data_IF_491877585953
#
_entry.id   IF_491877585953
#
_cell.length_a   1.000
_cell.length_b   1.000
_cell.length_c   1.000
_cell.angle_alpha   90.00
_cell.angle_beta   90.00
_cell.angle_gamma   90.00
#
_symmetry.space_group_name_H-M   'P 1'
#
loop_
_entity.id
_entity.type
_entity.pdbx_description
1 polymer ?
#
# COMPACT_ATOMS: atom_id res chain seq x y z
N UNK A 1 -13.72 -10.33 47.35
CA UNK A 1 -12.31 -10.80 46.40
C UNK A 1 -13.05 -11.89 45.37
N UNK A 2 -13.23 -11.85 44.37
CA UNK A 2 -13.23 -13.24 43.21
C UNK A 2 -11.80 -13.78 43.46
N UNK A 3 -11.59 -15.15 43.50
CA UNK A 3 -11.05 -16.25 43.82
C UNK A 3 -10.90 -16.61 42.33
N UNK A 4 -9.52 -17.39 42.05
CA UNK A 4 -9.13 -18.09 40.54
C UNK A 4 -10.45 -18.89 40.04
N UNK A 5 -11.47 -20.05 41.54
CA UNK A 5 -11.97 -20.53 40.88
C UNK A 5 -14.07 -19.49 40.28
N UNK A 6 -14.03 -18.75 40.45
CA UNK A 6 -14.71 -17.97 40.09
C UNK A 6 -15.05 -17.96 38.68
N UNK A 7 -13.91 -18.05 37.51
CA UNK A 7 -13.58 -17.98 36.25
C UNK A 7 -13.85 -19.65 35.65
N UNK A 8 -13.84 -20.46 36.14
CA UNK A 8 -13.99 -22.06 35.89
C UNK A 8 -15.66 -21.84 35.79
N UNK A 9 -16.48 -20.77 36.31
CA UNK A 9 -18.04 -21.29 36.79
C UNK A 9 -18.49 -20.98 35.12
N UNK A 10 -17.65 -20.19 34.62
CA UNK A 10 -18.43 -19.20 33.43
C UNK A 10 -18.98 -20.97 32.27
N UNK A 11 -20.22 -21.17 31.72
CA UNK A 11 -21.03 -22.18 31.08
C UNK A 11 -19.77 -21.85 29.72
N UNK A 12 -19.21 -23.12 29.69
CA UNK A 12 -18.45 -23.52 28.22
C UNK A 12 -19.18 -23.18 26.77
N UNK A 13 -18.74 -22.20 26.11
CA UNK A 13 -18.95 -21.77 25.12
C UNK A 13 -20.06 -20.76 24.89
N UNK A 14 -20.37 -19.54 25.66
CA UNK A 14 -20.62 -18.35 25.46
C UNK A 14 -19.92 -17.61 24.32
N UNK A 15 -20.25 -17.42 23.43
CA UNK A 15 -19.48 -16.24 22.43
C UNK A 15 -19.59 -14.73 23.10
N UNK A 16 -18.68 -14.30 23.77
CA UNK A 16 -18.72 -13.30 24.21
C UNK A 16 -19.30 -11.87 22.51
N UNK A 17 -20.62 -10.98 23.32
CA UNK A 17 -21.51 -10.58 22.57
C UNK A 17 -20.39 -9.38 22.67
N UNK A 18 -21.28 -8.11 21.86
CA UNK A 18 -20.52 -7.01 21.44
C UNK A 18 -21.00 -6.16 23.32
N UNK A 19 -21.99 -6.51 23.79
CA UNK A 19 -22.51 -5.99 25.11
C UNK A 19 -21.88 -6.79 26.54
N UNK A 20 -20.70 -7.80 26.33
CA UNK A 20 -19.92 -8.28 27.23
C UNK A 20 -18.96 -7.63 27.93
N UNK A 21 -19.15 -7.66 29.50
CA UNK A 21 -18.12 -6.57 30.16
C UNK A 21 -17.10 -7.34 30.68
N UNK A 22 -15.81 -7.50 30.46
CA UNK A 22 -14.79 -7.81 30.74
C UNK A 22 -14.69 -6.91 32.16
N UNK A 23 -14.57 -7.70 32.77
CA UNK A 23 -13.58 -6.73 34.47
C UNK A 23 -11.71 -7.37 34.42
N UNK A 24 -11.06 -6.04 33.87
CA UNK A 24 -9.91 -6.07 34.01
C UNK A 24 -9.51 -5.58 35.50
N UNK A 25 -8.83 -6.54 36.15
CA UNK A 25 -7.91 -6.10 37.45
C UNK A 25 -6.71 -5.02 37.15
N UNK A 26 -6.96 -4.08 37.06
CA UNK A 26 -5.85 -3.05 37.78
C UNK A 26 -4.97 -2.97 38.86
N UNK A 27 -3.79 -3.78 38.89
CA UNK A 27 -2.80 -4.02 39.85
C UNK A 27 -2.20 -2.80 40.94
N UNK A 28 -3.43 -1.39 40.82
CA UNK A 28 -3.02 -0.23 41.41
C UNK A 28 -3.82 -0.23 42.42
N UNK A 29 -3.35 -0.07 43.53
CA UNK A 29 -3.78 0.09 44.82
C UNK A 29 -5.02 1.11 45.06
N UNK A 30 -6.32 0.63 45.07
CA UNK A 30 -7.41 1.24 46.02
C UNK A 30 -8.46 1.73 44.71
N UNK A 31 -8.50 1.07 43.82
CA UNK A 31 -9.86 1.79 42.66
C UNK A 31 -10.41 0.86 42.17
N UNK A 32 -12.13 1.00 42.02
CA UNK A 32 -13.01 0.00 41.48
C UNK A 32 -12.17 -0.77 39.99
N UNK A 33 -12.28 -2.30 40.32
CA UNK A 33 -11.93 -2.51 38.44
C UNK A 33 -12.83 -1.71 37.44
N UNK A 34 -11.94 -1.61 36.59
CA UNK A 34 -12.49 -0.38 35.30
C UNK A 34 -12.98 -1.75 34.39
N UNK A 35 -14.55 -1.94 34.13
CA UNK A 35 -14.82 -2.71 33.04
C UNK A 35 -14.29 -2.20 31.53
N UNK A 36 -13.86 -2.74 30.82
CA UNK A 36 -13.77 -2.37 29.25
C UNK A 36 -14.64 -3.28 28.42
N UNK A 37 -15.58 -2.45 28.23
CA UNK A 37 -16.42 -3.11 27.02
C UNK A 37 -15.59 -3.45 25.85
N UNK A 38 -16.65 -4.25 25.50
CA UNK A 38 -15.88 -5.45 24.19
C UNK A 38 -15.93 -4.51 23.08
N UNK A 39 -16.52 -4.17 23.15
CA UNK A 39 -16.51 -3.09 22.15
C UNK A 39 -15.47 -1.72 21.92
N UNK A 40 -15.21 -1.47 23.34
CA UNK A 40 -13.84 -0.69 23.03
C UNK A 40 -12.75 -1.70 23.15
N UNK A 41 -12.51 -3.15 22.91
CA UNK A 41 -11.29 -3.83 22.67
C UNK A 41 -11.50 -4.14 21.39
N UNK A 42 -12.41 -4.09 20.82
CA UNK A 42 -12.85 -4.16 19.21
C UNK A 42 -11.81 -2.73 18.61
N UNK A 43 -12.35 -1.19 19.23
CA UNK A 43 -12.04 -0.66 18.63
C UNK A 43 -10.27 -0.66 18.72
N UNK A 44 -9.72 -1.21 20.08
CA UNK A 44 -8.44 -1.14 20.25
C UNK A 44 -7.80 -2.30 19.09
N UNK A 45 -8.70 -3.12 19.07
CA UNK A 45 -8.25 -4.04 17.54
C UNK A 45 -8.24 -3.82 16.53
N UNK A 46 -9.48 -3.26 16.22
CA UNK A 46 -9.69 -2.36 14.83
C UNK A 46 -8.65 -1.16 14.30
N UNK A 47 -8.30 -0.41 15.57
CA UNK A 47 -7.37 0.54 15.37
C UNK A 47 -5.99 -0.36 15.44
N UNK A 48 -5.32 -1.47 15.35
CA UNK A 48 -4.08 -2.52 14.90
C UNK A 48 -4.16 -2.75 13.57
N UNK A 49 -5.99 -2.98 13.13
CA UNK A 49 -5.79 -3.39 11.33
C UNK A 49 -5.17 -2.16 10.82
N UNK A 50 -3.92 -2.11 10.61
CA UNK A 50 -3.14 -1.07 9.96
C UNK A 50 -3.41 -1.18 8.09
N UNK A 51 -3.83 0.31 7.89
CA UNK A 51 -4.44 0.02 6.27
C UNK A 51 -3.38 0.08 5.51
N UNK A 52 -3.83 -0.95 4.61
CA UNK A 52 -2.61 -1.83 3.47
C UNK A 52 -3.59 -1.89 2.45
N UNK A 53 -2.35 -1.48 1.08
CA UNK A 53 -3.28 -1.68 0.13
C UNK A 53 -1.84 -2.45 -0.99
N UNK A 54 -2.63 -3.17 -1.83
CA UNK A 54 -2.24 -3.47 -3.22
C UNK A 54 -2.65 -3.44 -4.72
N UNK A 55 -1.74 -3.60 -5.58
CA UNK A 55 -1.92 -3.72 -6.55
C UNK A 55 -1.00 -3.82 -7.58
N UNK A 56 -1.25 -4.89 -8.24
CA UNK A 56 -0.51 -5.54 -9.66
C UNK A 56 -0.69 -6.06 -10.97
N UNK A 57 0.07 -5.58 -11.84
CA UNK A 57 -0.77 -6.17 -12.95
C UNK A 57 1.02 -7.01 -13.38
N UNK A 58 0.33 -8.27 -14.61
CA UNK A 58 0.85 -9.29 -15.47
C UNK A 58 0.81 -8.63 -17.07
N UNK A 59 1.45 -9.26 -17.68
CA UNK A 59 1.48 -9.67 -19.09
C UNK A 59 1.07 -7.86 -19.54
N UNK A 60 1.16 -6.69 -19.45
CA UNK A 60 0.87 -5.79 -20.01
C UNK A 60 1.91 -5.55 -21.12
N UNK A 61 1.12 -5.27 -22.41
CA UNK A 61 1.91 -4.80 -23.53
C UNK A 61 1.99 -3.48 -23.86
N UNK A 62 0.95 -2.85 -23.23
CA UNK A 62 0.89 -1.32 -23.74
C UNK A 62 2.23 -0.90 -23.09
N UNK A 63 2.53 0.03 -24.18
CA UNK A 63 3.55 0.58 -24.21
C UNK A 63 3.62 2.11 -23.39
N UNK A 64 4.30 3.00 -22.54
CA UNK A 64 4.02 4.76 -21.83
C UNK A 64 4.68 4.93 -23.41
N UNK A 65 3.96 6.33 -23.65
CA UNK A 65 4.65 6.71 -25.01
C UNK A 65 5.42 7.84 -24.19
N UNK A 66 6.80 7.84 -24.29
CA UNK A 66 7.40 9.00 -24.07
C UNK A 66 7.87 10.13 -24.99
N UNK A 67 6.78 11.38 -24.78
CA UNK A 67 6.80 12.31 -25.36
C UNK A 67 8.02 12.77 -25.10
N UNK A 68 9.20 13.45 -24.24
CA UNK A 68 9.97 14.31 -24.29
C UNK A 68 10.75 13.60 -23.01
N UNK A 69 12.11 13.04 -23.29
CA UNK A 69 13.03 12.46 -22.04
C UNK A 69 13.40 13.36 -21.15
N UNK A 70 13.87 12.53 -19.88
CA UNK A 70 13.92 12.89 -18.66
C UNK A 70 12.68 13.39 -18.21
N UNK A 71 10.86 13.33 -18.78
CA UNK A 71 9.83 13.61 -18.06
C UNK A 71 9.17 12.19 -17.81
N UNK A 72 8.74 12.65 -16.59
CA UNK A 72 8.10 11.19 -15.81
C UNK A 72 6.42 11.21 -16.67
N UNK A 73 6.09 10.27 -16.97
CA UNK A 73 4.82 9.71 -17.27
C UNK A 73 3.96 8.89 -16.83
N UNK A 74 2.68 8.70 -16.14
CA UNK A 74 1.98 7.92 -15.63
C UNK A 74 2.53 6.54 -16.71
N UNK A 75 2.67 5.13 -15.77
CA UNK A 75 3.05 4.02 -16.94
C UNK A 75 1.46 3.48 -17.45
N UNK A 76 1.37 3.11 -18.52
CA UNK A 76 0.34 2.80 -19.59
C UNK A 76 0.19 1.33 -19.11
N UNK A 77 -1.17 0.98 -19.11
CA UNK A 77 -1.82 -0.34 -19.01
C UNK A 77 -3.06 -0.45 -19.66
N UNK A 78 -3.31 -1.90 -20.16
CA UNK A 78 -4.16 -2.31 -20.78
C UNK A 78 -4.62 -3.37 -20.02
N UNK A 79 -3.85 -4.00 -19.10
CA UNK A 79 -4.20 -5.70 -18.24
C UNK A 79 -5.43 -5.00 -17.30
N UNK A 80 -5.92 -6.48 -16.64
CA UNK A 80 -6.52 -6.03 -15.78
C UNK A 80 -5.65 -5.88 -14.10
N UNK A 81 -6.07 -4.87 -13.53
CA UNK A 81 -5.15 -5.03 -12.41
C UNK A 81 -5.69 -6.01 -11.14
N UNK A 82 -4.74 -6.71 -10.51
CA UNK A 82 -4.93 -7.46 -9.75
C UNK A 82 -4.61 -6.82 -8.04
N UNK A 83 -6.11 -6.22 -7.86
CA UNK A 83 -6.25 -5.76 -6.66
C UNK A 83 -6.34 -6.54 -5.15
N UNK A 84 -5.56 -6.75 -4.03
CA UNK A 84 -5.98 -7.72 -3.08
C UNK A 84 -6.68 -6.71 -2.09
N UNK A 85 -7.37 -7.64 -1.48
CA UNK A 85 -8.44 -6.57 -0.38
C UNK A 85 -7.83 -5.65 0.44
N UNK A 86 -7.75 -5.12 0.69
CA UNK A 86 -7.20 -3.75 1.43
C UNK A 86 -7.92 -3.06 2.33
N UNK A 87 -7.54 -2.77 3.33
CA UNK A 87 -7.99 -1.91 4.47
C UNK A 87 -7.88 -0.38 3.85
N UNK A 88 -8.65 0.54 3.83
CA UNK A 88 -8.22 1.70 3.67
C UNK A 88 -8.05 2.32 1.87
N UNK A 89 -7.34 1.25 1.12
CA UNK A 89 -7.44 1.59 0.08
C UNK A 89 -8.07 1.21 -1.21
N UNK A 90 -8.13 1.55 -2.49
CA UNK A 90 -8.75 0.99 -3.64
C UNK A 90 -7.67 1.20 -4.80
N UNK A 91 -7.38 0.26 -5.42
CA UNK A 91 -7.00 0.78 -7.35
C UNK A 91 -7.34 1.66 -7.64
N UNK A 92 -6.36 2.40 -8.49
CA UNK A 92 -6.44 3.17 -9.81
C UNK A 92 -7.32 2.34 -10.95
N UNK A 93 -8.33 2.81 -10.92
CA UNK A 93 -9.85 2.50 -12.72
C UNK A 93 -8.84 3.26 -13.87
N UNK A 94 -7.82 3.92 -14.07
CA UNK A 94 -7.52 4.92 -15.00
C UNK A 94 -6.44 4.87 -15.79
N UNK A 95 -6.05 3.52 -15.71
CA UNK A 95 -5.32 2.68 -16.69
C UNK A 95 -3.72 3.17 -16.30
N UNK A 96 -3.88 3.05 -15.26
CA UNK A 96 -2.34 3.52 -14.53
C UNK A 96 -2.15 2.47 -13.41
N UNK A 97 -0.93 2.09 -12.65
CA UNK A 97 -0.53 1.33 -11.30
C UNK A 97 -0.57 2.39 -10.50
N UNK A 98 -1.71 3.06 -9.29
CA UNK A 98 -2.14 3.64 -8.51
C UNK A 98 -3.01 2.89 -7.49
N UNK A 99 -2.79 3.18 -6.21
CA UNK A 99 -3.47 3.07 -4.72
C UNK A 99 -4.06 4.57 -4.92
N UNK A 100 -5.41 4.82 -4.24
CA UNK A 100 -6.10 6.02 -3.71
C UNK A 100 -6.26 5.32 -2.07
N UNK A 101 -5.99 6.50 -1.03
CA UNK A 101 -5.86 6.08 -0.06
C UNK A 101 -7.94 6.70 0.59
N UNK A 102 -8.33 5.73 1.09
CA UNK A 102 -10.05 6.18 1.25
C UNK A 102 -9.95 6.52 2.99
N UNK A 103 -9.23 6.27 3.62
CA UNK A 103 -9.29 5.95 5.28
C UNK A 103 -9.21 7.66 5.70
N UNK A 104 -10.22 7.80 6.90
CA UNK A 104 -10.25 9.40 7.15
C UNK A 104 -9.18 10.36 8.16
N UNK A 105 -8.36 9.66 8.77
CA UNK A 105 -7.57 10.07 9.10
C UNK A 105 -5.73 10.22 8.42
N UNK A 106 -5.10 11.59 8.16
CA UNK A 106 -3.59 11.32 7.67
C UNK A 106 -2.96 10.95 8.06
N UNK A 107 -2.20 9.88 7.72
CA UNK A 107 -1.49 8.32 8.21
C UNK A 107 -0.09 8.24 7.38
N UNK A 108 1.23 8.34 8.11
CA UNK A 108 2.45 7.65 7.28
C UNK A 108 1.92 6.34 6.81
N UNK A 109 2.77 6.17 5.52
CA UNK A 109 2.21 4.92 4.81
C UNK A 109 4.00 4.51 4.25
N UNK A 110 4.82 3.28 4.37
CA UNK A 110 5.79 2.68 3.60
C UNK A 110 4.84 2.59 2.39
N UNK A 111 5.48 3.10 1.53
CA UNK A 111 5.26 2.20 -0.16
C UNK A 111 6.40 1.56 -0.78
N UNK A 112 6.18 0.38 -1.27
CA UNK A 112 6.98 -0.27 -1.98
C UNK A 112 6.25 -0.98 -3.47
N UNK A 113 7.33 -0.32 -4.70
CA UNK A 113 6.88 -0.89 -5.91
C UNK A 113 8.08 -1.76 -6.18
N UNK A 114 7.56 -2.56 -7.13
CA UNK A 114 8.39 -3.12 -8.21
C UNK A 114 8.32 -3.05 -9.43
N UNK A 115 8.96 -3.53 -10.70
CA UNK A 115 8.69 -3.37 -11.98
C UNK A 115 9.60 -4.17 -12.56
N UNK A 116 9.25 -4.84 -13.70
CA UNK A 116 9.94 -5.24 -15.40
C UNK A 116 9.25 -4.57 -16.64
N UNK A 117 10.38 -3.88 -16.67
CA UNK A 117 10.34 -3.31 -17.92
C UNK A 117 11.20 -3.28 -19.20
N UNK A 118 10.89 -2.70 -20.17
CA UNK A 118 12.33 -2.71 -21.65
C UNK A 118 11.69 -1.28 -21.91
N UNK A 119 12.77 -0.87 -22.33
CA UNK A 119 12.82 0.59 -22.96
C UNK A 119 13.57 1.05 -24.19
N UNK A 120 13.49 -0.45 -24.69
CA UNK A 120 14.49 -0.06 -26.30
C UNK A 120 15.99 -1.02 -25.79
N UNK A 121 17.09 -0.72 -27.12
CA UNK A 121 18.23 -1.65 -26.52
C UNK A 121 19.13 -0.20 -26.74
N UNK A 122 20.17 -0.51 -25.13
CA UNK A 122 21.33 0.39 -24.95
C UNK A 122 20.09 1.73 -24.28
N UNK A 123 19.58 1.28 -23.28
CA UNK A 123 18.17 2.93 -22.75
C UNK A 123 18.02 2.97 -21.55
N UNK A 124 17.83 3.87 -20.88
CA UNK A 124 17.82 3.83 -19.59
C UNK A 124 16.69 3.91 -19.34
N UNK A 125 16.05 3.32 -18.15
CA UNK A 125 14.54 2.86 -17.25
C UNK A 125 14.91 3.68 -16.33
N UNK A 126 14.21 4.82 -15.87
CA UNK A 126 13.75 5.05 -14.82
C UNK A 126 12.39 5.07 -14.09
N UNK A 127 12.20 4.92 -13.19
CA UNK A 127 11.02 4.82 -12.24
C UNK A 127 10.77 5.90 -11.24
N UNK A 128 9.52 6.31 -10.88
CA UNK A 128 9.39 6.71 -9.33
C UNK A 128 8.39 6.57 -8.71
N UNK A 129 7.99 6.73 -7.92
CA UNK A 129 6.35 7.32 -7.13
C UNK A 129 6.25 8.53 -7.23
N UNK A 130 4.95 9.22 -7.20
CA UNK A 130 4.35 9.82 -7.86
C UNK A 130 2.81 10.21 -6.60
N UNK A 131 2.95 11.02 -5.93
CA UNK A 131 2.28 11.30 -5.24
C UNK A 131 0.71 12.45 -5.58
N UNK A 132 -0.35 12.06 -6.29
CA UNK A 132 -1.58 13.12 -6.65
C UNK A 132 -0.71 13.64 -8.08
N UNK A 133 0.02 12.90 -8.48
CA UNK A 133 0.06 12.52 -10.32
C UNK A 133 1.73 13.87 -10.43
N UNK A 134 2.52 14.49 -9.06
CA UNK A 134 3.50 14.89 -8.85
C UNK A 134 4.68 13.79 -8.43
N UNK A 135 5.62 13.47 -9.12
CA UNK A 135 6.61 12.96 -8.73
C UNK A 135 7.39 13.01 -7.85
N UNK A 136 7.78 11.74 -7.05
CA UNK A 136 8.84 11.86 -5.88
C UNK A 136 10.52 12.39 -6.52
N UNK A 137 10.88 12.88 -6.57
CA UNK A 137 12.80 12.65 -7.04
C UNK A 137 13.12 11.68 -5.99
N UNK A 138 13.27 11.62 -4.53
CA UNK A 138 14.26 10.40 -3.55
C UNK A 138 13.65 9.36 -3.72
N UNK A 139 12.99 9.28 -4.77
CA UNK A 139 12.07 7.71 -4.85
C UNK A 139 12.92 6.86 -6.76
N UNK A 140 13.52 7.65 -6.87
CA UNK A 140 13.94 7.41 -8.01
C UNK A 140 15.19 5.93 -8.61
N UNK A 141 14.43 5.67 -9.35
CA UNK A 141 15.70 4.21 -9.67
C UNK A 141 15.68 3.70 -10.83
N UNK A 142 16.73 3.55 -11.58
CA UNK A 142 17.23 3.59 -12.66
C UNK A 142 17.79 2.21 -13.08
N UNK A 143 17.57 1.81 -14.21
CA UNK A 143 17.80 0.39 -14.37
C UNK A 143 18.63 0.21 -16.35
N UNK A 144 19.60 0.06 -16.60
CA UNK A 144 19.65 -0.30 -17.99
C UNK A 144 19.13 -1.54 -19.10
N UNK A 145 18.63 -1.62 -20.06
CA UNK A 145 17.97 -1.80 -20.79
C UNK A 145 19.58 -2.42 -21.76
N UNK A 146 19.79 -3.58 -21.60
CA UNK A 146 20.83 -3.75 -23.11
C UNK A 146 20.44 -4.08 -24.54
N UNK A 147 18.99 -4.83 -24.39
CA UNK A 147 18.32 -5.19 -25.62
C UNK A 147 16.88 -5.03 -25.95
N UNK A 148 16.17 -4.94 -26.58
CA UNK A 148 15.06 -5.01 -26.69
C UNK A 148 13.99 -6.09 -26.07
N UNK A 149 14.51 -7.42 -26.07
CA UNK A 149 14.10 -8.34 -25.40
C UNK A 149 14.34 -7.96 -23.81
N UNK A 150 15.32 -7.67 -23.24
CA UNK A 150 15.56 -7.47 -21.93
C UNK A 150 14.92 -6.91 -21.05
N UNK A 151 14.58 -7.03 -20.04
CA UNK A 151 13.98 -6.75 -19.20
C UNK A 151 14.43 -6.24 -18.05
N UNK A 152 14.67 -4.73 -17.20
CA UNK A 152 15.11 -4.36 -16.34
C UNK A 152 13.97 -4.48 -15.25
N UNK A 153 15.17 -4.58 -14.04
CA UNK A 153 14.00 -5.11 -12.83
C UNK A 153 14.02 -3.75 -12.06
N UNK A 154 13.41 -3.01 -11.47
CA UNK A 154 13.30 -2.10 -10.34
C UNK A 154 12.70 -2.10 -9.38
N UNK A 155 13.56 -1.66 -8.09
CA UNK A 155 12.56 -1.17 -7.02
C UNK A 155 12.64 -0.47 -6.51
N UNK A 156 11.41 0.20 -6.03
CA UNK A 156 11.64 1.72 -5.09
C UNK A 156 10.81 1.54 -3.56
N UNK A 157 11.23 2.23 -2.80
CA UNK A 157 10.61 2.02 -1.61
C UNK A 157 10.56 3.76 -0.81
N UNK A 158 9.62 4.16 -0.68
CA UNK A 158 9.53 5.49 0.10
C UNK A 158 8.25 5.44 1.41
N UNK A 159 8.49 6.46 2.63
CA UNK A 159 7.67 7.27 3.08
C UNK A 159 6.67 7.96 2.56
N UNK A 160 5.65 7.88 2.75
CA UNK A 160 4.46 9.08 2.00
C UNK A 160 3.27 9.02 3.37
N UNK A 161 3.10 10.43 3.73
CA UNK A 161 2.30 11.21 4.65
C UNK A 161 0.92 11.25 3.62
N UNK A 162 0.16 10.34 3.97
CA UNK A 162 -1.78 9.95 3.18
C UNK A 162 -2.85 10.95 4.18
N UNK A 163 -3.38 11.84 3.42
CA UNK A 163 -4.69 12.25 3.67
C UNK A 163 -5.71 11.57 2.62
N UNK A 164 -6.75 11.74 3.31
CA UNK A 164 -7.95 10.84 2.10
C UNK A 164 -8.07 11.62 1.14
N UNK A 165 -8.08 10.40 -0.07
CA UNK A 165 -8.27 10.73 -1.33
C UNK A 165 -6.98 10.97 -1.76
N UNK A 166 -5.78 11.28 -1.34
CA UNK A 166 -4.57 11.11 -1.92
C UNK A 166 -4.38 9.66 -2.86
N UNK A 167 -2.98 9.85 -3.96
CA UNK A 167 -3.61 9.08 -4.84
C UNK A 167 -1.72 8.67 -4.64
N UNK A 168 -1.36 7.44 -4.76
CA UNK A 168 0.28 7.15 -4.65
C UNK A 168 0.38 6.27 -5.82
N UNK A 169 0.94 6.65 -7.39
CA UNK A 169 1.15 6.10 -8.46
C UNK A 169 2.71 5.89 -8.85
N UNK A 170 2.49 5.18 -10.00
CA UNK A 170 4.35 5.00 -10.80
C UNK A 170 3.88 5.99 -11.90
N UNK A 171 5.47 6.33 -11.92
CA UNK A 171 5.67 7.09 -12.80
C UNK A 171 6.67 6.65 -13.45
N UNK A 172 7.27 6.42 -14.78
CA UNK A 172 8.37 6.35 -15.50
C UNK A 172 8.96 6.99 -16.57
N UNK A 173 10.24 7.31 -17.05
CA UNK A 173 10.76 7.98 -17.76
C UNK A 173 11.97 7.47 -18.61
N UNK A 174 12.08 7.67 -19.46
CA UNK A 174 13.34 7.18 -20.26
C UNK A 174 14.24 8.36 -20.54
N UNK A 175 15.37 8.62 -19.48
CA UNK A 175 15.84 9.49 -19.42
C UNK A 175 16.96 10.69 -20.37
N UNK A 176 17.31 9.53 -21.19
CA UNK A 176 18.18 10.42 -22.45
C UNK A 176 17.36 10.09 -23.92
N UNK A 177 16.43 8.94 -23.99
CA UNK A 177 15.39 8.72 -25.30
C UNK A 177 13.88 8.97 -24.97
N UNK A 178 13.45 9.39 -25.75
CA UNK A 178 12.13 9.65 -26.20
C UNK A 178 11.51 8.09 -26.64
N UNK A 179 12.07 7.23 -26.79
CA UNK A 179 11.65 5.72 -26.95
C UNK A 179 10.82 5.14 -25.85
N UNK A 180 9.41 4.74 -26.25
CA UNK A 180 8.50 4.29 -25.38
C UNK A 180 8.97 3.11 -24.55
N UNK A 181 8.31 3.11 -23.16
CA UNK A 181 8.79 2.33 -22.26
C UNK A 181 6.92 1.46 -22.10
N UNK A 182 7.53 -0.46 -22.23
CA UNK A 182 6.89 -1.25 -21.74
C UNK A 182 6.88 -1.80 -20.47
N UNK A 183 6.48 -1.69 -19.78
CA UNK A 183 6.03 -2.23 -18.18
C UNK A 183 5.31 -3.87 -18.03
N UNK A 184 5.88 -4.83 -18.76
CA UNK A 184 5.20 -6.26 -18.15
C UNK A 184 4.61 -6.46 -17.52
N UNK A 185 5.35 -6.02 -16.15
CA UNK A 185 5.03 -6.73 -14.66
C UNK A 185 5.42 -5.26 -13.51
N UNK A 186 4.28 -4.89 -12.77
CA UNK A 186 4.36 -4.07 -11.86
C UNK A 186 3.17 -4.45 -10.59
N UNK A 187 4.17 -4.25 -9.23
CA UNK A 187 3.08 -4.37 -8.01
C UNK A 187 3.42 -3.22 -7.25
N UNK A 188 2.57 -2.69 -6.72
CA UNK A 188 2.67 -1.17 -5.51
C UNK A 188 2.17 -1.50 -4.23
N UNK A 189 2.49 -1.96 -3.63
CA UNK A 189 2.31 -1.92 -1.96
C UNK A 189 2.24 -1.10 -1.44
N UNK A 190 1.09 -0.80 -0.38
CA UNK A 190 0.98 0.15 0.44
C UNK A 190 1.17 -0.30 2.17
N UNK A 191 1.94 0.16 3.28
CA UNK A 191 1.38 -0.36 4.59
C UNK A 191 1.72 0.64 5.57
N UNK A 192 0.51 1.02 6.24
CA UNK A 192 0.57 1.60 7.02
C UNK A 192 2.04 1.89 8.44
N UNK A 193 2.58 2.57 8.70
CA UNK A 193 3.39 2.63 9.92
C UNK A 193 2.67 3.35 11.46
N UNK A 194 2.01 4.05 11.18
CA UNK A 194 1.32 4.85 12.35
C UNK A 194 -0.17 5.10 11.67
#
# INVERSE_FOLDING_TARGET
>A
MATLDDINTLPEARFLTLDDKMAIAEQDDRRSPKRINVGDLNNLFQTTNAARGQVSVQGNTTPTDIVTAGVFYEAGINGVLDTTTDVNFVATNNNRIGLQYTGSNTRIFWFYGSYDGSAGNNQMLAVRLAKNGTSIPETECRAFTASNSQEAKLVCSWMITLSTNDIVSLVLANPDHTTDITIKRARLVANAIS
#
